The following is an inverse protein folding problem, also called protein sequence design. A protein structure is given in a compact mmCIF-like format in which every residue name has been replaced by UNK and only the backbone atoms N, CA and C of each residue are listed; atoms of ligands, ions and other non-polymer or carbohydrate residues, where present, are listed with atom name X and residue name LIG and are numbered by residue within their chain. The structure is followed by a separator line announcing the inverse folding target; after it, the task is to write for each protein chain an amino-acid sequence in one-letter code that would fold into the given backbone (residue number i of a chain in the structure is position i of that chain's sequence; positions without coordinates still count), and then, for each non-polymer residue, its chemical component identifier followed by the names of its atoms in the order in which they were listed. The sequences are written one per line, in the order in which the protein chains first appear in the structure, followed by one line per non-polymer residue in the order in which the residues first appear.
data_IF_339336456764
#
_entry.id   IF_339336456764
#
_cell.length_a   1.000
_cell.length_b   1.000
_cell.length_c   1.000
_cell.angle_alpha   90.00
_cell.angle_beta   90.00
_cell.angle_gamma   90.00
#
_symmetry.space_group_name_H-M   'P 1'
#
loop_
_entity.id
_entity.type
_entity.pdbx_description
1 polymer ?
2 branched ?
3 non-polymer ?
4 water ?
#
# COMPACT_ATOMS: atom_id res chain seq x y z
N UNK A 2 19.65 -9.80 -9.62
CA UNK A 2 21.12 -10.04 -9.52
C UNK A 2 21.57 -10.50 -8.13
N UNK A 3 22.81 -10.96 -8.06
CA UNK A 3 23.44 -11.42 -6.79
C UNK A 3 24.26 -10.28 -6.22
N UNK A 4 24.91 -9.54 -7.12
CA UNK A 4 25.82 -8.48 -6.73
C UNK A 4 25.08 -7.27 -6.14
N UNK A 5 23.80 -7.10 -6.44
CA UNK A 5 23.01 -6.00 -5.85
C UNK A 5 21.99 -6.49 -4.80
N UNK A 6 22.04 -5.89 -3.61
CA UNK A 6 21.16 -6.25 -2.45
C UNK A 6 20.01 -5.24 -2.22
N UNK A 7 18.77 -5.68 -2.42
CA UNK A 7 17.55 -4.86 -2.14
C UNK A 7 16.43 -5.65 -1.42
N UNK A 8 15.40 -4.95 -0.96
CA UNK A 8 14.19 -5.63 -0.43
C UNK A 8 13.23 -5.85 -1.59
N UNK A 9 12.66 -7.05 -1.67
CA UNK A 9 11.85 -7.37 -2.83
C UNK A 9 10.57 -6.57 -2.84
N UNK A 10 10.04 -6.30 -1.65
CA UNK A 10 8.88 -5.42 -1.49
C UNK A 10 9.08 -4.40 -0.33
N UNK A 11 8.55 -3.20 -0.50
CA UNK A 11 8.52 -2.18 0.56
C UNK A 11 7.12 -1.54 0.69
N UNK A 12 6.74 -1.22 1.93
CA UNK A 12 5.41 -0.67 2.26
C UNK A 12 5.48 0.61 3.08
N UNK A 13 4.71 1.59 2.65
CA UNK A 13 4.65 2.89 3.31
C UNK A 13 3.25 3.41 3.31
N UNK A 14 2.84 4.00 4.44
CA UNK A 14 1.55 4.65 4.55
C UNK A 14 1.45 5.82 3.60
N UNK A 15 0.29 5.96 2.98
CA UNK A 15 0.00 7.10 2.11
C UNK A 15 0.25 8.36 2.90
N UNK A 16 1.08 9.24 2.34
CA UNK A 16 1.51 10.46 3.03
C UNK A 16 2.72 10.29 3.94
N UNK A 17 3.23 9.06 4.04
CA UNK A 17 4.29 8.71 4.99
C UNK A 17 5.59 8.59 4.27
N UNK A 18 6.55 7.93 4.90
CA UNK A 18 7.91 7.83 4.33
C UNK A 18 8.45 6.38 4.23
N UNK A 19 9.27 6.10 3.19
CA UNK A 19 9.92 4.80 3.03
C UNK A 19 11.38 4.88 2.64
N UNK A 20 12.12 3.84 3.02
CA UNK A 20 13.50 3.64 2.58
C UNK A 20 13.55 2.44 1.64
N UNK A 21 14.17 2.66 0.49
CA UNK A 21 14.44 1.61 -0.46
C UNK A 21 15.94 1.30 -0.35
N UNK A 22 16.29 0.16 0.30
CA UNK A 22 17.69 -0.17 0.48
C UNK A 22 18.31 -0.63 -0.82
N UNK A 23 19.63 -0.49 -0.94
CA UNK A 23 20.36 -0.94 -2.13
C UNK A 23 21.85 -0.86 -1.92
N UNK A 24 22.52 -1.98 -2.17
CA UNK A 24 23.95 -2.07 -1.97
C UNK A 24 24.60 -3.08 -2.89
N UNK A 25 25.88 -2.84 -3.21
CA UNK A 25 26.64 -3.71 -4.10
C UNK A 25 27.46 -4.72 -3.31
N UNK A 26 26.83 -5.88 -3.12
CA UNK A 26 27.32 -6.95 -2.23
C UNK A 26 28.81 -7.22 -2.28
N UNK A 27 29.34 -7.61 -3.47
CA UNK A 27 30.70 -8.08 -3.66
C UNK A 27 31.66 -6.93 -3.48
N UNK A 28 32.24 -6.80 -2.29
CA UNK A 28 33.11 -5.66 -2.01
C UNK A 28 34.44 -5.78 -2.80
N UNK A 29 34.31 -5.59 -4.11
CA UNK A 29 35.41 -5.60 -5.07
C UNK A 29 36.21 -4.29 -5.03
N UNK A 30 37.11 -4.15 -6.00
CA UNK A 30 37.93 -2.95 -6.21
C UNK A 30 37.49 -2.09 -7.41
N UNK A 31 36.40 -2.49 -8.07
CA UNK A 31 35.97 -1.83 -9.33
C UNK A 31 35.07 -0.66 -9.09
N UNK A 32 35.40 0.43 -9.75
CA UNK A 32 34.69 1.70 -9.65
C UNK A 32 33.23 1.66 -10.11
N UNK A 33 32.40 2.43 -9.39
CA UNK A 33 31.01 2.61 -9.76
C UNK A 33 30.96 3.81 -10.71
N UNK A 34 30.92 3.50 -11.99
CA UNK A 34 30.68 4.49 -13.03
C UNK A 34 29.56 5.46 -12.61
N UNK A 35 28.42 4.91 -12.18
CA UNK A 35 27.25 5.69 -11.67
C UNK A 35 26.17 4.80 -11.02
N UNK A 36 25.27 5.42 -10.26
CA UNK A 36 24.08 4.72 -9.74
C UNK A 36 22.81 5.43 -10.14
N UNK A 37 21.77 4.66 -10.45
CA UNK A 37 20.48 5.22 -10.87
C UNK A 37 19.32 4.31 -10.48
N UNK A 38 18.18 4.96 -10.21
CA UNK A 38 16.96 4.29 -9.86
C UNK A 38 16.02 4.61 -10.92
N UNK A 39 15.42 3.59 -11.49
CA UNK A 39 14.39 3.77 -12.49
C UNK A 39 13.14 3.04 -12.08
N UNK A 40 12.00 3.63 -12.39
CA UNK A 40 10.75 2.91 -12.30
C UNK A 40 10.74 2.01 -13.47
N UNK A 41 9.86 1.03 -13.50
CA UNK A 41 9.82 0.08 -14.62
C UNK A 41 9.24 0.69 -15.92
N UNK A 42 8.41 1.72 -15.77
CA UNK A 42 7.95 2.55 -16.91
C UNK A 42 9.06 3.35 -17.58
N UNK A 43 10.25 3.34 -16.98
CA UNK A 43 11.43 3.98 -17.56
C UNK A 43 11.72 5.36 -17.02
N UNK A 44 11.00 5.79 -15.99
CA UNK A 44 11.29 7.08 -15.40
C UNK A 44 12.40 6.98 -14.41
N UNK A 45 13.50 7.66 -14.73
CA UNK A 45 14.65 7.79 -13.84
C UNK A 45 14.30 8.78 -12.75
N UNK A 46 14.48 8.31 -11.52
CA UNK A 46 13.95 8.98 -10.33
C UNK A 46 15.03 9.80 -9.63
N UNK A 47 16.19 9.16 -9.48
CA UNK A 47 17.33 9.72 -8.81
C UNK A 47 18.59 9.09 -9.41
N UNK A 48 19.72 9.80 -9.34
CA UNK A 48 20.97 9.27 -9.86
C UNK A 48 22.19 10.03 -9.38
N UNK A 49 23.30 9.30 -9.17
CA UNK A 49 24.61 9.90 -8.93
C UNK A 49 25.40 9.68 -10.20
N UNK A 50 25.79 10.77 -10.86
CA UNK A 50 26.53 10.72 -12.13
C UNK A 50 28.02 10.71 -11.96
N UNK A 51 28.77 10.26 -13.00
CA UNK A 51 30.20 10.14 -12.82
C UNK A 51 31.04 11.22 -12.10
N UNK A 52 30.93 12.44 -12.61
CA UNK A 52 31.75 13.58 -12.21
C UNK A 52 30.81 14.73 -11.91
N UNK A 53 29.66 14.73 -12.55
CA UNK A 53 28.64 15.73 -12.25
C UNK A 53 28.27 15.75 -10.74
N UNK A 54 27.97 14.59 -10.15
CA UNK A 54 27.38 14.52 -8.79
C UNK A 54 25.99 13.89 -8.72
N UNK A 55 25.25 14.15 -7.63
CA UNK A 55 23.91 13.56 -7.40
C UNK A 55 22.81 14.36 -8.08
N UNK A 56 21.86 13.65 -8.67
CA UNK A 56 20.81 14.28 -9.50
C UNK A 56 19.42 13.67 -9.32
N UNK A 57 18.39 14.46 -9.65
CA UNK A 57 16.99 14.07 -9.46
C UNK A 57 16.12 14.59 -10.60
N UNK A 58 16.25 13.98 -11.79
CA UNK A 58 15.85 14.58 -13.07
C UNK A 58 14.34 14.80 -13.28
N UNK A 59 13.51 13.98 -12.66
CA UNK A 59 12.07 14.15 -12.87
C UNK A 59 11.37 15.12 -11.88
N UNK A 60 10.60 16.01 -12.49
CA UNK A 60 9.80 17.02 -11.79
C UNK A 60 9.00 16.47 -10.60
N UNK A 61 8.44 15.28 -10.77
CA UNK A 61 7.50 14.73 -9.79
C UNK A 61 8.18 14.21 -8.56
N UNK A 62 9.45 13.88 -8.71
CA UNK A 62 10.21 13.32 -7.63
C UNK A 62 11.35 14.26 -7.41
N UNK A 63 11.01 15.41 -6.87
CA UNK A 63 11.98 16.44 -6.67
C UNK A 63 12.86 16.09 -5.47
N UNK A 64 14.03 16.68 -5.51
CA UNK A 64 15.00 16.75 -4.43
C UNK A 64 14.45 17.10 -3.04
N UNK A 65 13.33 17.82 -3.01
CA UNK A 65 12.65 18.16 -1.76
C UNK A 65 11.99 16.94 -1.15
N UNK A 66 11.73 15.93 -1.97
CA UNK A 66 10.96 14.75 -1.56
C UNK A 66 11.83 13.48 -1.50
N UNK A 67 12.74 13.32 -2.46
CA UNK A 67 13.61 12.17 -2.46
C UNK A 67 14.96 12.59 -1.97
N UNK A 68 15.76 11.61 -1.59
CA UNK A 68 17.14 11.82 -1.18
C UNK A 68 17.78 10.48 -0.89
N UNK A 69 19.09 10.43 -1.05
CA UNK A 69 19.87 9.24 -0.75
C UNK A 69 20.15 9.24 0.76
N UNK A 70 19.90 8.10 1.38
CA UNK A 70 19.97 7.93 2.83
C UNK A 70 21.37 8.09 3.41
N UNK A 71 22.36 8.22 2.53
CA UNK A 71 23.76 8.28 2.92
C UNK A 71 24.39 9.32 2.02
N UNK A 72 24.23 10.59 2.37
CA UNK A 72 24.58 11.71 1.45
C UNK A 72 26.00 12.42 1.56
N UNK A 73 27.12 11.74 1.82
CA UNK A 73 28.39 12.49 2.03
C UNK A 73 29.53 11.57 1.48
N UNK A 74 29.43 11.15 0.20
CA UNK A 74 30.14 9.97 -0.32
C UNK A 74 31.60 10.43 -0.52
N UNK A 75 32.51 9.84 0.25
CA UNK A 75 33.95 10.12 0.12
C UNK A 75 34.56 9.47 -1.09
N UNK A 76 34.58 8.14 -1.08
CA UNK A 76 35.29 7.39 -2.10
C UNK A 76 34.44 6.24 -2.56
N UNK A 77 34.83 5.62 -3.66
CA UNK A 77 33.97 4.68 -4.36
C UNK A 77 33.15 3.78 -3.43
N UNK A 78 33.84 3.12 -2.50
CA UNK A 78 33.16 2.33 -1.49
C UNK A 78 31.90 3.07 -1.04
N UNK A 79 32.03 4.36 -0.71
CA UNK A 79 30.89 5.20 -0.28
C UNK A 79 29.71 5.12 -1.25
N UNK A 80 29.96 4.57 -2.43
CA UNK A 80 28.95 4.47 -3.48
C UNK A 80 28.16 3.20 -3.39
N UNK A 81 28.68 2.19 -2.70
CA UNK A 81 28.04 0.88 -2.72
C UNK A 81 26.62 0.91 -2.13
N UNK A 82 26.27 1.96 -1.39
CA UNK A 82 24.94 2.12 -0.82
C UNK A 82 24.16 3.21 -1.55
N UNK A 83 23.19 2.79 -2.34
CA UNK A 83 22.36 3.72 -3.09
C UNK A 83 20.99 3.84 -2.46
N UNK A 84 20.90 3.59 -1.16
CA UNK A 84 19.62 3.62 -0.46
C UNK A 84 18.86 4.94 -0.62
N UNK A 85 17.60 4.84 -1.04
CA UNK A 85 16.82 6.02 -1.39
C UNK A 85 15.63 6.18 -0.47
N UNK A 86 15.47 7.38 0.06
CA UNK A 86 14.35 7.75 0.94
C UNK A 86 13.30 8.57 0.21
N UNK A 87 12.04 8.15 0.32
CA UNK A 87 10.88 8.92 -0.14
C UNK A 87 10.22 9.54 1.09
N UNK A 88 9.96 10.84 1.06
CA UNK A 88 9.07 11.45 2.06
C UNK A 88 7.85 12.04 1.35
N UNK A 89 6.75 12.14 2.08
CA UNK A 89 5.47 12.62 1.52
C UNK A 89 4.85 11.76 0.42
N UNK A 90 4.79 10.45 0.67
CA UNK A 90 4.34 9.51 -0.32
C UNK A 90 2.99 9.88 -0.92
N UNK A 91 2.94 9.79 -2.25
CA UNK A 91 1.71 9.90 -2.98
C UNK A 91 1.46 8.53 -3.52
N UNK A 92 0.25 8.32 -3.99
CA UNK A 92 -0.10 7.09 -4.63
C UNK A 92 0.85 6.85 -5.78
N UNK A 93 1.16 7.89 -6.53
CA UNK A 93 1.94 7.73 -7.76
C UNK A 93 3.41 7.39 -7.54
N UNK A 94 3.83 7.37 -6.28
CA UNK A 94 5.18 6.92 -5.92
C UNK A 94 5.25 5.37 -5.85
N UNK A 95 4.08 4.73 -5.88
CA UNK A 95 3.95 3.31 -6.12
C UNK A 95 4.79 2.93 -7.34
N UNK A 96 5.42 1.78 -7.29
CA UNK A 96 6.08 1.23 -8.46
C UNK A 96 7.16 0.20 -8.20
N UNK A 97 7.57 -0.47 -9.28
CA UNK A 97 8.76 -1.34 -9.27
C UNK A 97 10.04 -0.62 -9.66
N UNK A 98 10.84 -0.32 -8.65
CA UNK A 98 11.97 0.54 -8.80
C UNK A 98 13.21 -0.28 -8.94
N UNK A 99 13.97 0.03 -10.00
CA UNK A 99 15.20 -0.70 -10.31
C UNK A 99 16.40 0.08 -9.86
N UNK A 100 17.18 -0.53 -8.99
CA UNK A 100 18.39 0.06 -8.48
C UNK A 100 19.48 -0.48 -9.33
N UNK A 101 20.18 0.37 -10.07
CA UNK A 101 21.20 -0.08 -11.00
C UNK A 101 22.55 0.56 -10.75
N UNK A 102 23.57 -0.27 -10.59
CA UNK A 102 24.96 0.18 -10.49
C UNK A 102 25.70 -0.01 -11.79
N UNK A 103 26.25 1.08 -12.32
CA UNK A 103 27.14 1.00 -13.49
C UNK A 103 28.61 0.81 -13.06
N UNK A 104 29.21 -0.29 -13.50
CA UNK A 104 30.60 -0.63 -13.14
C UNK A 104 31.51 -0.72 -14.38
N UNK A 105 32.79 -0.35 -14.22
CA UNK A 105 33.66 -0.09 -15.38
C UNK A 105 34.49 -1.31 -15.81
N UNK A 106 34.62 -1.53 -17.12
CA UNK A 106 33.82 -0.87 -18.17
C UNK A 106 32.52 -1.60 -18.44
N UNK A 107 32.42 -2.85 -17.98
CA UNK A 107 31.22 -3.67 -18.21
C UNK A 107 31.07 -4.83 -17.21
N UNK A 108 29.83 -5.25 -16.98
CA UNK A 108 28.62 -4.54 -17.40
C UNK A 108 27.91 -4.17 -16.12
N UNK A 109 26.77 -3.49 -16.22
CA UNK A 109 26.05 -3.05 -15.01
C UNK A 109 25.25 -4.17 -14.33
N UNK A 110 24.93 -3.96 -13.05
CA UNK A 110 24.18 -4.93 -12.22
C UNK A 110 23.08 -4.21 -11.45
N UNK A 111 21.98 -4.92 -11.16
CA UNK A 111 20.79 -4.27 -10.60
C UNK A 111 19.75 -5.14 -9.83
N UNK A 112 19.05 -4.50 -8.89
CA UNK A 112 18.02 -5.13 -8.06
C UNK A 112 16.68 -4.41 -8.22
N UNK A 113 15.58 -5.11 -7.92
CA UNK A 113 14.25 -4.47 -8.01
C UNK A 113 13.41 -4.53 -6.70
N UNK A 114 12.97 -3.36 -6.25
CA UNK A 114 12.13 -3.22 -5.07
C UNK A 114 10.72 -2.84 -5.52
N UNK A 115 9.71 -3.51 -4.98
CA UNK A 115 8.35 -3.10 -5.22
C UNK A 115 7.94 -2.14 -4.14
N UNK A 116 7.77 -0.88 -4.51
CA UNK A 116 7.29 0.14 -3.59
C UNK A 116 5.77 0.25 -3.61
N UNK A 117 5.13 -0.15 -2.50
CA UNK A 117 3.66 -0.10 -2.36
C UNK A 117 3.22 0.91 -1.33
N UNK A 118 2.28 1.77 -1.75
CA UNK A 118 1.71 2.81 -0.89
C UNK A 118 0.37 2.38 -0.29
N UNK A 119 0.28 2.31 1.03
CA UNK A 119 -0.94 1.78 1.71
C UNK A 119 -1.77 2.88 2.37
N UNK A 120 -3.08 2.83 2.22
CA UNK A 120 -3.93 3.77 2.90
C UNK A 120 -4.91 3.07 3.86
N UNK A 121 -4.84 3.44 5.13
CA UNK A 121 -5.72 2.90 6.16
C UNK A 121 -7.15 3.41 5.99
N UNK A 122 -8.13 2.50 5.89
CA UNK A 122 -9.49 2.90 5.70
C UNK A 122 -10.16 3.27 6.98
N UNK A 123 -11.30 3.94 6.83
CA UNK A 123 -12.20 4.17 7.91
C UNK A 123 -13.38 3.18 7.78
N UNK A 124 -13.69 2.52 8.88
CA UNK A 124 -14.75 1.51 8.92
C UNK A 124 -15.82 1.75 9.98
N UNK A 125 -17.06 1.36 9.65
CA UNK A 125 -18.18 1.44 10.58
C UNK A 125 -19.31 0.55 10.11
N UNK A 126 -20.05 0.01 11.07
CA UNK A 126 -21.23 -0.76 10.79
C UNK A 126 -22.37 -0.18 11.61
N UNK A 127 -23.56 -0.21 11.02
CA UNK A 127 -24.77 0.11 11.76
C UNK A 127 -25.84 -0.92 11.42
N UNK A 128 -26.86 -0.99 12.27
CA UNK A 128 -28.04 -1.81 11.99
C UNK A 128 -29.00 -0.97 11.19
N UNK A 129 -29.75 -1.59 10.29
CA UNK A 129 -30.90 -0.93 9.67
C UNK A 129 -32.12 -1.52 10.28
N UNK A 130 -32.98 -0.69 10.87
CA UNK A 130 -34.26 -1.19 11.34
C UNK A 130 -35.07 -1.51 10.10
N UNK A 131 -35.79 -2.63 10.17
CA UNK A 131 -36.64 -3.09 9.07
C UNK A 131 -37.94 -3.66 9.63
N UNK A 132 -39.04 -3.58 8.90
CA UNK A 132 -40.27 -4.30 9.35
C UNK A 132 -40.21 -5.74 8.83
N UNK A 133 -40.85 -6.65 9.56
CA UNK A 133 -40.99 -8.04 9.11
C UNK A 133 -41.67 -8.05 7.75
N UNK A 134 -41.44 -9.10 6.95
CA UNK A 134 -41.98 -9.16 5.58
C UNK A 134 -41.26 -10.16 4.69
N UNK A 135 -41.90 -10.50 3.55
CA UNK A 135 -41.53 -11.64 2.68
C UNK A 135 -40.28 -11.47 1.80
N UNK A 136 -40.01 -10.23 1.41
CA UNK A 136 -38.81 -9.91 0.65
C UNK A 136 -37.59 -9.79 1.58
N UNK A 137 -36.45 -10.29 1.12
CA UNK A 137 -35.19 -10.05 1.82
C UNK A 137 -34.78 -8.60 1.58
N UNK A 138 -34.31 -7.96 2.65
CA UNK A 138 -33.74 -6.61 2.60
C UNK A 138 -32.47 -6.58 3.46
N UNK A 139 -31.72 -5.48 3.38
CA UNK A 139 -30.52 -5.29 4.21
C UNK A 139 -30.90 -4.94 5.62
N UNK A 140 -30.58 -5.84 6.53
CA UNK A 140 -30.81 -5.62 7.95
C UNK A 140 -29.60 -5.02 8.63
N UNK A 141 -28.47 -4.99 7.92
CA UNK A 141 -27.24 -4.47 8.48
C UNK A 141 -26.24 -4.13 7.38
N UNK A 142 -25.38 -3.16 7.67
CA UNK A 142 -24.46 -2.69 6.67
C UNK A 142 -23.18 -2.23 7.33
N UNK A 143 -22.10 -2.39 6.57
CA UNK A 143 -20.78 -2.09 7.02
C UNK A 143 -20.08 -1.38 5.92
N UNK A 144 -19.33 -0.34 6.26
CA UNK A 144 -18.67 0.41 5.23
C UNK A 144 -17.18 0.57 5.57
N UNK A 145 -16.33 0.16 4.63
CA UNK A 145 -14.87 0.33 4.75
C UNK A 145 -14.36 1.29 3.69
N UNK A 146 -14.18 2.55 4.09
CA UNK A 146 -13.99 3.64 3.12
C UNK A 146 -12.54 4.12 3.05
N UNK A 147 -12.11 4.45 1.82
CA UNK A 147 -10.78 5.01 1.59
C UNK A 147 -9.60 4.08 1.85
N UNK A 148 -9.80 2.77 1.65
CA UNK A 148 -8.74 1.79 1.90
C UNK A 148 -7.91 1.49 0.67
N UNK A 149 -6.63 1.25 0.89
CA UNK A 149 -5.73 0.83 -0.18
C UNK A 149 -4.69 -0.17 0.34
N UNK A 150 -4.73 -1.41 -0.17
CA UNK A 150 -5.64 -1.90 -1.17
C UNK A 150 -7.09 -2.03 -0.64
N UNK A 151 -8.06 -2.42 -1.50
CA UNK A 151 -9.41 -2.56 -0.98
C UNK A 151 -9.43 -3.47 0.24
N UNK A 152 -10.15 -3.03 1.26
CA UNK A 152 -10.37 -3.85 2.43
C UNK A 152 -11.21 -5.08 2.08
N UNK A 153 -11.21 -6.03 3.00
CA UNK A 153 -12.03 -7.19 2.84
C UNK A 153 -13.03 -7.28 3.99
N UNK A 154 -14.32 -7.33 3.65
CA UNK A 154 -15.38 -7.41 4.62
C UNK A 154 -16.06 -8.76 4.59
N UNK A 155 -16.09 -9.39 5.74
CA UNK A 155 -16.85 -10.61 5.93
C UNK A 155 -17.77 -10.38 7.11
N UNK A 156 -18.74 -11.26 7.30
CA UNK A 156 -19.66 -11.16 8.45
C UNK A 156 -19.72 -12.43 9.26
N UNK A 157 -19.85 -12.27 10.57
CA UNK A 157 -20.08 -13.38 11.49
C UNK A 157 -21.53 -13.37 11.92
N UNK A 158 -22.34 -14.28 11.40
CA UNK A 158 -23.76 -14.28 11.67
C UNK A 158 -24.34 -15.67 11.89
N UNK A 159 -25.25 -15.75 12.86
CA UNK A 159 -25.99 -16.97 13.18
C UNK A 159 -27.25 -17.08 12.33
N UNK A 160 -27.61 -16.02 11.64
CA UNK A 160 -28.76 -16.03 10.75
C UNK A 160 -28.34 -16.57 9.40
N UNK A 161 -29.28 -16.85 8.53
CA UNK A 161 -28.92 -17.48 7.27
C UNK A 161 -28.85 -16.49 6.14
N UNK A 162 -28.11 -15.41 6.32
CA UNK A 162 -28.14 -14.30 5.37
C UNK A 162 -27.05 -14.38 4.31
N UNK A 163 -27.29 -13.72 3.19
CA UNK A 163 -26.23 -13.45 2.22
C UNK A 163 -25.74 -12.01 2.36
N UNK A 164 -24.43 -11.91 2.56
CA UNK A 164 -23.72 -10.65 2.54
C UNK A 164 -23.33 -10.43 1.12
N UNK A 165 -23.81 -9.34 0.56
CA UNK A 165 -23.47 -8.97 -0.79
C UNK A 165 -22.96 -7.55 -0.74
N UNK A 166 -21.71 -7.38 -1.13
CA UNK A 166 -21.09 -6.09 -0.98
C UNK A 166 -20.66 -5.59 -2.32
N UNK A 167 -20.48 -4.28 -2.39
CA UNK A 167 -20.19 -3.58 -3.61
C UNK A 167 -19.04 -2.61 -3.37
N UNK A 168 -18.37 -2.22 -4.43
CA UNK A 168 -17.17 -1.38 -4.32
C UNK A 168 -17.32 -0.09 -5.12
N UNK A 169 -16.96 1.02 -4.52
CA UNK A 169 -16.86 2.27 -5.27
C UNK A 169 -15.51 2.83 -4.97
N UNK A 170 -14.95 3.65 -5.87
CA UNK A 170 -13.69 4.26 -5.50
C UNK A 170 -13.91 5.28 -4.42
N UNK A 171 -12.89 5.50 -3.61
CA UNK A 171 -12.95 6.47 -2.55
C UNK A 171 -12.73 7.86 -3.08
N UNK A 172 -12.82 8.84 -2.18
CA UNK A 172 -12.63 10.25 -2.53
C UNK A 172 -11.18 10.49 -2.95
N UNK A 173 -10.25 9.75 -2.34
CA UNK A 173 -8.82 9.88 -2.67
C UNK A 173 -8.43 8.98 -3.79
N UNK A 174 -7.69 9.53 -4.74
CA UNK A 174 -7.20 8.74 -5.85
C UNK A 174 -6.29 7.65 -5.33
N UNK A 175 -6.48 6.43 -5.82
CA UNK A 175 -5.77 5.29 -5.31
C UNK A 175 -6.59 4.46 -4.33
N UNK A 176 -7.47 5.08 -3.55
CA UNK A 176 -8.24 4.38 -2.48
C UNK A 176 -9.60 3.88 -2.93
N UNK A 177 -10.09 2.79 -2.32
CA UNK A 177 -11.43 2.26 -2.64
C UNK A 177 -12.29 1.92 -1.40
N UNK A 178 -13.61 2.08 -1.60
CA UNK A 178 -14.60 1.93 -0.55
C UNK A 178 -15.41 0.68 -0.80
N UNK A 179 -15.58 -0.12 0.25
CA UNK A 179 -16.45 -1.27 0.19
C UNK A 179 -17.68 -1.04 1.09
N UNK A 180 -18.86 -1.19 0.50
CA UNK A 180 -20.14 -1.17 1.22
C UNK A 180 -20.73 -2.58 1.28
N UNK A 181 -20.81 -3.14 2.48
CA UNK A 181 -21.37 -4.48 2.65
C UNK A 181 -22.74 -4.52 3.32
N UNK A 182 -23.75 -4.97 2.56
CA UNK A 182 -25.12 -5.05 3.06
C UNK A 182 -25.45 -6.49 3.32
N UNK A 183 -25.81 -6.76 4.56
CA UNK A 183 -26.16 -8.10 4.97
C UNK A 183 -27.67 -8.24 4.91
N UNK A 184 -28.13 -9.20 4.12
CA UNK A 184 -29.55 -9.33 3.80
C UNK A 184 -30.04 -10.69 4.17
N UNK A 185 -31.32 -10.79 4.64
CA UNK A 185 -31.87 -12.15 4.97
C UNK A 185 -33.26 -11.56 5.18
N UNK A 186 -34.31 -12.36 5.02
CA UNK A 186 -35.74 -11.90 5.01
C UNK A 186 -36.09 -11.79 6.47
N UNK A 187 -36.43 -10.58 6.88
CA UNK A 187 -36.55 -10.16 8.26
C UNK A 187 -37.63 -10.89 9.05
N UNK A 188 -37.22 -11.72 10.03
CA UNK A 188 -38.16 -12.62 10.68
C UNK A 188 -38.73 -12.20 12.04
N UNK A 189 -37.91 -11.61 12.91
CA UNK A 189 -38.41 -11.22 14.24
C UNK A 189 -37.48 -11.71 15.33
N UNK A 190 -37.02 -12.94 15.15
CA UNK A 190 -35.98 -13.53 15.98
C UNK A 190 -34.61 -13.02 15.48
N UNK A 191 -34.63 -11.99 14.64
CA UNK A 191 -33.43 -11.28 14.27
C UNK A 191 -33.16 -10.25 15.33
N UNK A 192 -34.23 -9.67 15.86
CA UNK A 192 -34.11 -8.55 16.77
C UNK A 192 -33.11 -8.86 17.86
N UNK A 193 -32.15 -7.95 18.05
CA UNK A 193 -31.20 -7.98 19.18
C UNK A 193 -30.05 -8.93 19.00
N UNK A 194 -30.04 -9.68 17.88
CA UNK A 194 -29.00 -10.66 17.60
C UNK A 194 -27.74 -9.97 17.14
N UNK A 195 -26.69 -10.13 17.94
CA UNK A 195 -25.39 -9.49 17.67
C UNK A 195 -24.68 -10.23 16.50
N UNK A 196 -24.29 -9.43 15.53
CA UNK A 196 -23.76 -9.89 14.29
C UNK A 196 -22.50 -9.04 14.13
N UNK A 197 -21.38 -9.65 13.74
CA UNK A 197 -20.14 -8.86 13.57
C UNK A 197 -19.73 -8.59 12.11
N UNK A 198 -19.45 -7.32 11.83
CA UNK A 198 -18.81 -6.92 10.60
C UNK A 198 -17.31 -7.03 10.78
N UNK A 199 -16.67 -7.76 9.89
CA UNK A 199 -15.27 -8.00 10.03
C UNK A 199 -14.54 -7.47 8.84
N UNK A 200 -13.71 -6.46 9.11
CA UNK A 200 -12.90 -5.88 8.07
C UNK A 200 -11.41 -6.26 8.25
N UNK A 201 -10.84 -6.80 7.16
CA UNK A 201 -9.42 -7.17 7.08
C UNK A 201 -8.74 -6.17 6.21
N UNK A 202 -7.58 -5.69 6.62
CA UNK A 202 -6.83 -4.77 5.81
C UNK A 202 -5.43 -4.74 6.24
N UNK A 203 -4.53 -4.54 5.29
CA UNK A 203 -3.07 -4.62 5.55
C UNK A 203 -2.62 -3.77 6.75
N UNK A 204 -3.21 -2.58 6.87
CA UNK A 204 -2.78 -1.56 7.82
C UNK A 204 -3.12 -1.89 9.28
N UNK A 205 -3.92 -2.94 9.48
CA UNK A 205 -4.26 -3.44 10.80
C UNK A 205 -3.60 -4.81 10.99
N UNK A 206 -3.08 -5.06 12.19
CA UNK A 206 -2.42 -6.35 12.47
C UNK A 206 -3.44 -7.50 12.43
N UNK A 207 -4.64 -7.22 12.90
CA UNK A 207 -5.68 -8.20 12.94
C UNK A 207 -6.92 -7.59 12.38
N UNK A 208 -7.80 -8.43 11.84
CA UNK A 208 -9.12 -7.99 11.41
C UNK A 208 -9.84 -7.13 12.46
N UNK A 209 -10.62 -6.18 11.98
CA UNK A 209 -11.40 -5.32 12.85
C UNK A 209 -12.79 -5.93 12.99
N UNK A 210 -13.26 -6.01 14.23
CA UNK A 210 -14.56 -6.57 14.55
C UNK A 210 -15.53 -5.50 14.98
N UNK A 211 -16.57 -5.27 14.18
CA UNK A 211 -17.56 -4.25 14.49
C UNK A 211 -18.92 -4.86 14.82
N UNK A 212 -19.27 -4.90 16.10
CA UNK A 212 -20.51 -5.52 16.50
C UNK A 212 -21.72 -4.72 16.02
N UNK A 213 -22.78 -5.43 15.64
CA UNK A 213 -24.09 -4.83 15.34
C UNK A 213 -25.24 -5.68 15.91
N UNK A 214 -26.19 -5.03 16.58
CA UNK A 214 -27.39 -5.71 17.02
C UNK A 214 -28.55 -5.35 16.10
N UNK A 215 -29.14 -6.38 15.53
CA UNK A 215 -30.16 -6.25 14.53
C UNK A 215 -31.47 -5.76 15.15
N UNK A 216 -32.21 -4.94 14.41
CA UNK A 216 -33.55 -4.55 14.80
C UNK A 216 -34.60 -5.19 13.87
N UNK A 217 -35.82 -5.25 14.36
CA UNK A 217 -36.97 -5.70 13.56
C UNK A 217 -38.23 -5.15 14.24
N UNK A 218 -39.28 -4.90 13.46
CA UNK A 218 -40.27 -3.96 13.91
C UNK A 218 -41.69 -4.50 14.10
N UNK A 219 -42.41 -3.79 14.98
CA UNK A 219 -43.82 -4.00 15.34
C UNK A 219 -43.92 -4.79 16.63
#
# INVERSE_FOLDING_TARGET
QDVRVRVLPEVRGRLGGTVELPCHLLPPTTERVSQVTWQRLDGTVVAAFHPSFGVDFPNSQFSKDRLSFVRARPETNADLRDATLAFRGLRVEDEGNYTCEFATDPNGTRRGVTWLRVIAQPENHAEAQEVTIGPQSVAVARCVSTGGRPPARITWISSLGGEAKDTQEPGIQAGTVTIISRYSLVPVGRADGVKVTCRVEHESFEEPILLPVTLSVRYHHHHHH
#
